data_IF_027936708723
#
_entry.id   IF_027936708723
#
_cell.length_a   1.000
_cell.length_b   1.000
_cell.length_c   1.000
_cell.angle_alpha   90.00
_cell.angle_beta   90.00
_cell.angle_gamma   90.00
#
_symmetry.space_group_name_H-M   'P 1'
#
loop_
_entity.id
_entity.type
_entity.pdbx_description
1 polymer ?
#
# COMPACT_ATOMS: atom_id res chain seq x y z
N UNK A 1 -21.14 5.42 -20.53
CA UNK A 1 -20.19 5.84 -19.48
C UNK A 1 -21.19 4.92 -18.36
N UNK A 2 -20.23 4.41 -17.38
CA UNK A 2 -20.76 3.72 -15.88
C UNK A 2 -21.24 5.17 -14.86
N UNK A 3 -22.21 4.98 -14.45
CA UNK A 3 -22.13 6.37 -13.62
C UNK A 3 -21.01 6.20 -12.28
N UNK A 4 -20.83 7.03 -12.13
CA UNK A 4 -19.87 7.66 -10.78
C UNK A 4 -20.23 6.13 -9.53
N UNK A 5 -21.58 5.91 -9.19
CA UNK A 5 -22.14 5.05 -8.61
C UNK A 5 -21.89 3.70 -8.52
N UNK A 6 -22.16 3.55 -10.46
CA UNK A 6 -21.69 1.60 -10.50
C UNK A 6 -20.15 1.66 -10.94
N UNK A 7 -19.10 2.51 -10.97
CA UNK A 7 -17.74 2.77 -11.15
C UNK A 7 -17.02 2.22 -9.40
N UNK A 8 -18.19 3.34 -8.68
CA UNK A 8 -17.54 3.15 -6.74
C UNK A 8 -17.92 1.65 -6.14
N UNK A 9 -19.12 0.99 -6.48
CA UNK A 9 -19.63 -0.32 -6.41
C UNK A 9 -18.53 -1.48 -6.99
N UNK A 10 -17.89 -1.15 -8.28
CA UNK A 10 -17.67 -2.42 -8.92
C UNK A 10 -15.98 -2.12 -8.13
N UNK A 11 -15.38 -1.01 -7.49
CA UNK A 11 -14.35 -0.89 -7.09
C UNK A 11 -14.77 -1.81 -5.79
N UNK A 12 -15.35 -1.10 -5.46
CA UNK A 12 -15.83 -1.88 -3.73
C UNK A 12 -16.13 -3.63 -3.80
N UNK A 13 -16.74 -3.61 -4.49
CA UNK A 13 -16.69 -5.58 -4.99
C UNK A 13 -15.48 -6.05 -5.49
N UNK A 14 -15.06 -5.93 -5.93
CA UNK A 14 -13.48 -5.93 -6.44
C UNK A 14 -12.35 -5.95 -5.65
N UNK A 15 -12.17 -4.86 -4.85
CA UNK A 15 -11.54 -4.51 -3.55
C UNK A 15 -12.02 -5.70 -2.00
N UNK A 16 -13.35 -6.01 -2.24
CA UNK A 16 -13.53 -7.24 -1.30
C UNK A 16 -12.81 -8.45 -1.65
N UNK A 17 -13.31 -9.04 -2.94
CA UNK A 17 -12.97 -10.15 -3.37
C UNK A 17 -10.89 -10.65 -3.55
N UNK A 18 -10.30 -9.27 -3.65
CA UNK A 18 -9.15 -9.06 -3.78
C UNK A 18 -8.28 -9.69 -2.07
N UNK A 19 -9.08 -8.99 -1.26
CA UNK A 19 -8.60 -8.68 -0.14
C UNK A 19 -8.69 -9.77 0.72
N UNK A 20 -9.88 -10.87 0.38
CA UNK A 20 -10.11 -12.08 1.07
C UNK A 20 -8.85 -13.09 0.65
N UNK A 21 -8.04 -12.77 -0.84
CA UNK A 21 -6.80 -13.78 -1.49
C UNK A 21 -5.70 -12.97 -0.68
N UNK A 22 -5.58 -11.76 -0.33
CA UNK A 22 -4.41 -11.30 -0.07
C UNK A 22 -4.41 -11.44 1.38
N UNK A 23 -5.29 -11.82 2.37
CA UNK A 23 -5.33 -12.25 3.73
C UNK A 23 -4.49 -13.72 3.72
N UNK A 24 -4.78 -14.68 2.37
CA UNK A 24 -4.03 -15.67 2.96
C UNK A 24 -3.00 -16.09 2.34
N UNK A 25 -1.97 -15.02 1.75
CA UNK A 25 -0.63 -15.11 1.00
C UNK A 25 0.27 -15.25 2.10
N UNK A 26 1.21 -16.16 1.70
CA UNK A 26 2.21 -15.82 2.45
C UNK A 26 3.06 -14.80 2.81
N UNK A 27 3.50 -14.39 3.82
CA UNK A 27 4.52 -13.23 4.29
C UNK A 27 5.60 -12.86 2.85
N UNK A 28 6.11 -14.18 2.32
CA UNK A 28 6.68 -13.92 1.03
C UNK A 28 5.88 -13.64 0.09
N UNK A 29 5.44 -13.78 0.25
CA UNK A 29 4.78 -13.14 -1.13
C UNK A 29 4.57 -12.05 -1.38
N UNK A 30 3.87 -11.42 -0.34
CA UNK A 30 3.80 -10.23 -0.14
C UNK A 30 4.70 -9.13 -0.01
N UNK A 31 5.94 -9.82 0.92
CA UNK A 31 7.02 -8.93 1.18
C UNK A 31 7.75 -8.86 -0.43
N UNK A 32 7.71 -9.60 -1.12
CA UNK A 32 7.77 -9.92 -2.84
C UNK A 32 7.26 -9.05 -3.33
N UNK A 33 6.20 -8.52 -2.95
CA UNK A 33 5.19 -7.62 -3.90
C UNK A 33 5.77 -6.46 -3.57
N UNK A 34 5.89 -6.03 -2.05
CA UNK A 34 6.55 -4.11 -1.84
C UNK A 34 7.93 -4.80 -2.56
N UNK A 35 8.55 -5.02 -2.12
CA UNK A 35 10.36 -4.77 -3.15
C UNK A 35 10.06 -4.49 -4.14
N UNK A 36 9.10 -5.01 -5.12
CA UNK A 36 8.95 -5.06 -6.57
C UNK A 36 8.10 -3.49 -6.81
N UNK A 37 7.72 -2.94 -5.88
CA UNK A 37 6.73 -1.86 -5.77
C UNK A 37 8.09 -1.23 -5.62
N UNK A 38 8.67 -0.80 -4.50
CA UNK A 38 9.94 -0.23 -4.40
C UNK A 38 10.61 0.32 -5.31
N UNK A 39 11.27 -1.20 -5.91
CA UNK A 39 11.96 -1.25 -7.59
C UNK A 39 11.13 -0.21 -8.26
N UNK A 40 10.18 -0.54 -8.73
CA UNK A 40 9.39 -0.18 -9.60
C UNK A 40 9.10 1.61 -9.42
N UNK A 41 9.16 2.13 -8.09
CA UNK A 41 9.14 3.94 -8.12
C UNK A 41 10.44 4.16 -8.76
N UNK A 42 11.30 3.69 -8.70
CA UNK A 42 12.66 4.13 -8.20
C UNK A 42 12.85 3.88 -10.30
N UNK A 43 12.34 2.59 -10.79
CA UNK A 43 12.43 2.35 -12.31
C UNK A 43 11.95 3.16 -12.85
N UNK A 44 10.81 3.83 -12.59
CA UNK A 44 9.84 5.06 -13.21
C UNK A 44 9.65 6.40 -12.57
N UNK A 45 10.90 6.28 -11.95
CA UNK A 45 11.04 7.76 -11.15
C UNK A 45 10.52 9.58 -12.16
N UNK A 46 11.07 8.77 -13.08
CA UNK A 46 10.67 10.04 -14.56
C UNK A 46 9.59 10.60 -14.69
N UNK A 47 9.12 9.34 -15.11
CA UNK A 47 7.38 9.05 -15.59
C UNK A 47 6.30 9.99 -14.31
N UNK A 48 6.39 9.16 -13.18
CA UNK A 48 5.91 9.70 -12.02
C UNK A 48 6.52 10.99 -11.61
N UNK A 49 7.70 11.55 -12.02
CA UNK A 49 7.87 13.04 -11.41
C UNK A 49 7.65 14.00 -12.71
N UNK A 50 7.15 13.36 -14.43
CA UNK A 50 6.60 13.99 -15.21
C UNK A 50 4.88 14.34 -15.03
N UNK A 51 4.11 13.36 -14.16
CA UNK A 51 2.91 13.30 -14.20
C UNK A 51 2.76 13.73 -12.63
N UNK A 52 3.49 14.11 -11.78
CA UNK A 52 3.42 14.91 -10.82
C UNK A 52 3.33 16.53 -11.17
N UNK A 53 4.02 17.03 -11.83
CA UNK A 53 4.37 18.29 -12.04
C UNK A 53 3.15 18.71 -13.30
N UNK A 54 2.58 18.21 -13.93
CA UNK A 54 0.87 18.13 -14.68
C UNK A 54 0.27 19.06 -13.38
N UNK A 55 0.19 17.68 -12.80
CA UNK A 55 -0.76 18.08 -10.89
C UNK A 55 -0.70 18.65 -10.25
N UNK A 56 0.70 19.07 -10.07
CA UNK A 56 1.27 20.38 -9.63
C UNK A 56 0.88 21.79 -10.39
N UNK A 57 1.19 22.05 -11.40
CA UNK A 57 0.76 23.44 -12.42
C UNK A 57 -1.10 23.45 -12.25
N UNK A 58 -1.63 22.14 -12.68
CA UNK A 58 -3.23 22.59 -12.81
C UNK A 58 -3.76 22.70 -11.14
N UNK A 59 -3.06 22.12 -10.15
CA UNK A 59 -3.76 22.66 -8.91
C UNK A 59 -3.14 23.83 -8.02
N UNK A 60 -1.85 24.59 -8.84
CA UNK A 60 -1.37 25.62 -8.51
C UNK A 60 -2.33 26.81 -9.65
N UNK A 61 -2.93 26.30 -10.47
CA UNK A 61 -4.25 27.43 -10.92
C UNK A 61 -5.06 27.39 -10.71
N UNK A 62 -5.75 25.73 -9.85
CA UNK A 62 -7.14 25.96 -9.39
C UNK A 62 -6.87 27.24 -8.03
N UNK A 63 -5.94 27.84 -7.79
CA UNK A 63 -5.83 28.04 -6.18
C UNK A 63 -5.70 27.29 -5.40
N UNK A 64 -5.12 26.62 -5.40
CA UNK A 64 -4.46 25.52 -4.49
C UNK A 64 -3.89 25.82 -3.42
N UNK A 65 -4.03 26.48 -2.12
CA UNK A 65 -3.04 26.80 -1.28
C UNK A 65 -1.46 26.12 -0.85
N UNK A 66 -0.40 26.78 -0.78
CA UNK A 66 0.93 26.53 -0.47
C UNK A 66 0.99 25.15 0.19
N UNK A 67 0.54 25.24 1.36
CA UNK A 67 1.19 24.29 2.13
C UNK A 67 0.30 23.03 1.84
N UNK A 68 -0.74 22.89 0.66
CA UNK A 68 -1.38 21.91 0.18
C UNK A 68 -0.78 21.09 -1.07
N UNK A 69 0.09 22.20 -1.78
CA UNK A 69 1.05 22.23 -2.94
C UNK A 69 2.23 21.59 -2.41
N UNK A 70 3.20 21.62 -1.32
CA UNK A 70 4.28 20.85 -0.81
C UNK A 70 3.85 19.86 -0.28
N UNK A 71 2.58 19.60 0.04
CA UNK A 71 2.25 18.01 0.46
C UNK A 71 1.92 17.27 -1.18
N UNK A 72 1.41 17.94 -2.18
CA UNK A 72 1.21 17.25 -3.47
C UNK A 72 2.65 16.94 -4.11
N UNK A 73 3.77 17.80 -4.50
CA UNK A 73 4.99 18.12 -4.87
C UNK A 73 5.74 16.81 -4.54
N UNK A 74 6.03 16.31 -5.53
CA UNK A 74 6.97 15.06 -5.53
C UNK A 74 8.52 15.23 -5.80
N UNK A 75 9.89 14.36 -5.45
CA UNK A 75 11.10 15.14 -5.48
C UNK A 75 11.43 13.97 -5.38
N UNK A 76 12.86 13.84 -6.52
CA UNK A 76 13.76 12.56 -6.70
C UNK A 76 14.04 11.82 -5.20
N UNK A 77 14.56 12.36 -4.21
CA UNK A 77 14.39 12.50 -2.90
C UNK A 77 13.13 11.91 -2.26
N UNK A 78 12.34 12.45 -2.15
CA UNK A 78 10.84 11.99 -1.56
C UNK A 78 10.35 10.42 -2.00
N UNK A 79 10.67 10.33 -3.42
CA UNK A 79 10.46 9.03 -4.09
C UNK A 79 11.16 7.98 -3.48
N UNK A 80 12.62 8.19 -3.29
CA UNK A 80 13.26 7.07 -2.54
C UNK A 80 12.96 6.99 -1.30
N UNK A 81 12.51 8.04 -0.72
CA UNK A 81 12.16 7.54 1.14
C UNK A 81 10.83 6.90 0.60
N UNK A 82 10.01 7.10 -0.05
CA UNK A 82 9.13 6.29 -0.29
C UNK A 82 9.44 4.67 -0.46
N UNK A 83 10.38 4.46 -1.46
CA UNK A 83 10.30 3.23 -1.93
C UNK A 83 11.68 2.64 -0.59
N UNK A 84 12.34 3.17 -0.21
CA UNK A 84 12.88 2.49 1.19
C UNK A 84 12.18 2.19 2.38
N UNK A 85 11.03 3.26 2.59
CA UNK A 85 10.05 2.58 3.78
C UNK A 85 8.70 1.97 3.43
N UNK A 86 9.09 1.46 1.65
CA UNK A 86 8.21 0.33 1.88
C UNK A 86 9.39 -0.89 1.89
N UNK A 87 10.57 -0.61 1.15
CA UNK A 87 11.22 -2.09 1.49
C UNK A 87 11.65 -2.16 3.22
N UNK A 88 11.53 -1.34 4.06
CA UNK A 88 11.32 -1.31 5.51
C UNK A 88 10.09 -1.74 6.20
N UNK A 89 9.15 -2.18 5.40
CA UNK A 89 7.41 -2.93 5.70
C UNK A 89 7.59 -3.42 5.45
N UNK A 90 8.27 -4.05 4.48
CA UNK A 90 8.48 -5.20 3.72
C UNK A 90 9.64 -6.28 4.36
N UNK A 91 10.54 -5.79 5.60
CA UNK A 91 11.27 -6.46 6.19
C UNK A 91 10.60 -6.45 8.04
N UNK A 92 9.40 -5.78 8.09
CA UNK A 92 8.97 -6.28 9.43
C UNK A 92 8.21 -7.58 10.01
N UNK A 93 8.22 -8.00 10.64
CA UNK A 93 7.34 -9.17 11.05
C UNK A 93 5.99 -9.38 10.42
N UNK A 94 5.56 -10.76 9.87
CA UNK A 94 3.99 -10.61 9.45
C UNK A 94 3.02 -10.57 10.48
N UNK A 95 2.51 -9.75 10.70
CA UNK A 95 1.07 -9.52 11.79
C UNK A 95 0.24 -10.50 11.62
N UNK A 96 0.02 -11.22 9.96
CA UNK A 96 -1.35 -12.05 9.46
C UNK A 96 -0.95 -13.51 10.23
N UNK A 97 -1.81 -13.68 11.20
CA UNK A 97 -1.82 -15.25 11.41
C UNK A 97 -0.97 -15.40 12.63
N UNK A 98 -0.48 -14.00 13.17
CA UNK A 98 0.07 -14.57 14.73
C UNK A 98 -1.01 -14.98 15.44
N UNK A 99 -0.36 -15.50 16.48
CA UNK A 99 -0.70 -16.41 18.01
C UNK A 99 -0.66 -15.82 18.93
N UNK A 100 -1.16 -15.14 19.15
CA UNK A 100 -1.51 -13.88 20.70
C UNK A 100 -1.60 -14.76 21.99
N UNK A 101 -1.95 -15.83 22.11
CA UNK A 101 -1.63 -16.92 23.47
C UNK A 101 -2.12 -18.11 22.73
N UNK A 102 -1.32 -19.27 23.62
CA UNK A 102 -1.44 -20.75 23.51
C UNK A 102 -1.19 -21.29 24.68
N UNK A 103 -1.94 -22.56 25.01
CA UNK A 103 -2.25 -22.86 25.83
C UNK A 103 -2.56 -24.48 25.92
N UNK A 104 -1.78 -25.64 26.46
CA UNK A 104 -2.00 -26.67 26.32
C UNK A 104 -3.11 -27.08 27.76
N UNK A 105 -4.11 -27.69 27.73
CA UNK A 105 -4.37 -28.38 28.60
C UNK A 105 -4.40 -29.43 29.03
N UNK A 106 -4.41 -29.92 30.29
CA UNK A 106 -4.09 -31.45 31.24
C UNK A 106 -4.50 -32.58 29.93
N UNK A 107 -5.47 -32.31 29.38
CA UNK A 107 -6.20 -33.67 28.39
C UNK A 107 -5.55 -33.41 27.11
N UNK A 108 -4.72 -32.85 26.80
CA UNK A 108 -3.68 -32.81 25.95
C UNK A 108 -4.57 -31.53 24.37
N UNK A 109 -5.86 -30.53 24.94
CA UNK A 109 -6.16 -29.84 23.81
C UNK A 109 -4.72 -28.39 24.16
N UNK A 110 -4.72 -28.05 22.84
CA UNK A 110 -4.28 -27.00 22.35
C UNK A 110 -5.16 -25.96 22.08
N UNK A 111 -5.17 -24.76 22.61
CA UNK A 111 -5.48 -23.81 22.60
C UNK A 111 -4.74 -22.75 22.32
N UNK A 112 -5.65 -21.85 20.95
CA UNK A 112 -4.67 -20.77 20.71
C UNK A 112 -5.71 -19.78 20.51
N UNK A 113 -5.51 -18.36 20.94
CA UNK A 113 -5.85 -17.73 20.59
C UNK A 113 -5.07 -16.43 19.56
N UNK A 114 -5.83 -16.43 18.46
CA UNK A 114 -5.34 -15.92 17.43
C UNK A 114 -6.05 -13.90 17.14
#
# INVERSE_FOLDING_TARGET
MKSAIEELEEKGKTAKAASRKLAFLSAEVKNKALVNIAEALIDKQDEILAANKIDYEEAKASGMNEAMLDRLILSPSRLEGMAEDTKTVAALPDPVGEVLESRTLPNGLKISKR
#
